data_IF_746379990131
#
_entry.id   IF_746379990131
#
_cell.length_a   1.000
_cell.length_b   1.000
_cell.length_c   1.000
_cell.angle_alpha   90.00
_cell.angle_beta   90.00
_cell.angle_gamma   90.00
#
_symmetry.space_group_name_H-M   'P 1'
#
loop_
_entity.id
_entity.type
_entity.pdbx_description
1 polymer ?
#
# COMPACT_ATOMS: atom_id res chain seq x y z
N UNK A 1 -6.60 -20.56 13.20
CA UNK A 1 -6.94 -19.12 12.52
C UNK A 1 -7.59 -19.29 11.05
N UNK A 2 -8.59 -18.52 11.78
CA UNK A 2 -9.33 -18.03 9.65
C UNK A 2 -9.56 -16.60 9.75
N UNK A 3 -8.73 -16.51 8.48
CA UNK A 3 -8.88 -15.10 7.66
C UNK A 3 -9.37 -14.79 6.71
N UNK A 4 -10.56 -13.71 7.11
CA UNK A 4 -12.10 -13.17 6.72
C UNK A 4 -11.61 -11.73 5.60
N UNK A 5 -12.72 -11.24 4.82
CA UNK A 5 -12.76 -10.09 4.53
C UNK A 5 -14.35 -9.85 4.55
N UNK A 6 -14.41 -8.32 5.08
CA UNK A 6 -15.90 -7.80 5.66
C UNK A 6 -17.07 -7.85 5.01
N UNK A 7 -16.28 -8.24 3.45
CA UNK A 7 -17.12 -7.28 2.21
C UNK A 7 -18.27 -5.95 2.55
N UNK A 8 -17.87 -5.29 3.06
CA UNK A 8 -18.08 -3.94 3.41
C UNK A 8 -17.46 -2.55 3.32
N UNK A 9 -17.16 -2.12 1.88
CA UNK A 9 -16.64 -0.95 1.90
C UNK A 9 -16.36 -0.17 2.53
N UNK A 10 -15.49 0.41 2.83
CA UNK A 10 -15.23 1.46 3.78
C UNK A 10 -15.56 1.35 5.23
N UNK A 11 -16.41 -0.04 5.62
CA UNK A 11 -16.79 0.22 7.24
C UNK A 11 -14.94 -0.33 8.06
N UNK A 12 -14.94 1.10 9.04
CA UNK A 12 -13.88 0.59 9.73
C UNK A 12 -13.91 -0.73 10.23
N UNK A 13 -12.82 -0.96 11.21
CA UNK A 13 -12.69 -2.02 12.37
C UNK A 13 -13.93 -1.63 13.79
N UNK A 14 -13.67 0.01 13.67
CA UNK A 14 -14.71 0.71 14.78
C UNK A 14 -16.65 0.47 14.24
N UNK A 15 -16.45 0.53 13.08
CA UNK A 15 -17.85 0.32 12.84
C UNK A 15 -18.57 -0.82 12.42
N UNK A 16 -17.52 -1.83 12.71
CA UNK A 16 -17.84 -2.90 12.62
C UNK A 16 -18.04 -4.16 14.13
N UNK A 17 -17.06 -3.16 14.83
CA UNK A 17 -17.63 -3.89 16.15
C UNK A 17 -18.67 -2.51 16.90
N UNK A 18 -18.95 -1.99 16.43
CA UNK A 18 -20.05 -0.98 16.78
C UNK A 18 -21.79 -1.84 16.36
N UNK A 19 -21.61 -2.26 14.81
CA UNK A 19 -22.59 -2.93 14.55
C UNK A 19 -22.81 -4.08 15.23
N UNK A 20 -21.88 -4.98 15.69
CA UNK A 20 -22.20 -6.25 15.95
C UNK A 20 -22.57 -5.96 17.65
N UNK A 21 -22.28 -5.61 18.31
CA UNK A 21 -22.46 -5.22 19.46
C UNK A 21 -23.81 -4.63 19.51
N UNK A 22 -24.96 -4.04 18.27
CA UNK A 22 -25.80 -3.18 18.50
C UNK A 22 -27.10 -4.04 17.92
N UNK A 23 -26.69 -4.95 17.03
CA UNK A 23 -27.52 -5.90 16.25
C UNK A 23 -27.36 -7.30 16.36
N UNK A 24 -28.37 -8.23 16.59
CA UNK A 24 -28.03 -9.83 16.46
C UNK A 24 -27.54 -9.93 15.21
N UNK A 25 -26.95 -10.43 14.62
CA UNK A 25 -26.67 -10.74 13.20
C UNK A 25 -26.71 -11.72 12.89
N UNK A 26 -26.29 -12.72 13.96
CA UNK A 26 -26.39 -14.12 13.88
C UNK A 26 -24.73 -14.91 13.21
N UNK A 27 -23.83 -13.48 13.56
CA UNK A 27 -22.59 -14.12 12.69
C UNK A 27 -21.48 -13.37 13.71
N UNK A 28 -20.11 -13.35 13.66
CA UNK A 28 -19.36 -12.35 14.80
C UNK A 28 -17.99 -12.89 14.54
N UNK A 29 -16.72 -11.99 14.87
CA UNK A 29 -15.68 -11.90 15.02
C UNK A 29 -14.82 -11.99 15.91
N UNK A 30 -13.38 -12.39 16.09
CA UNK A 30 -12.74 -12.17 17.57
C UNK A 30 -12.10 -11.12 17.24
N UNK A 31 -12.09 -10.73 15.99
CA UNK A 31 -11.23 -9.36 15.40
C UNK A 31 -11.96 -8.66 14.10
N UNK A 32 -11.31 -7.31 14.02
CA UNK A 32 -11.47 -6.57 12.92
C UNK A 32 -10.46 -5.87 12.94
N UNK A 33 -9.84 -5.47 11.75
CA UNK A 33 -8.32 -5.29 11.29
C UNK A 33 -8.68 -3.78 10.40
N UNK A 34 -8.83 -3.03 10.51
CA UNK A 34 -8.42 -1.88 9.53
C UNK A 34 -7.56 -1.22 9.34
N UNK A 35 -7.18 0.11 8.58
CA UNK A 35 -6.12 0.48 7.88
C UNK A 35 -5.88 1.17 9.22
N UNK A 36 -6.25 1.71 10.35
CA UNK A 36 -5.54 2.25 11.92
C UNK A 36 -4.89 1.24 12.59
N UNK A 37 -5.92 0.31 12.99
CA UNK A 37 -5.78 -0.59 13.75
C UNK A 37 -6.63 -2.28 13.98
N UNK A 38 -6.28 -2.75 14.72
CA UNK A 38 -7.04 -4.12 15.10
C UNK A 38 -7.98 -4.17 16.47
N UNK A 39 -8.93 -4.37 16.35
CA UNK A 39 -9.93 -4.85 17.54
C UNK A 39 -10.31 -5.73 18.14
N UNK A 40 -10.04 -6.35 19.12
CA UNK A 40 -10.67 -7.56 19.86
C UNK A 40 -11.90 -7.25 19.99
N UNK A 41 -13.03 -8.04 18.93
CA UNK A 41 -14.41 -7.82 19.78
C UNK A 41 -14.89 -8.74 20.34
N UNK A 42 -14.72 -10.24 20.45
CA UNK A 42 -14.64 -11.80 21.13
C UNK A 42 -13.55 -11.81 21.74
N UNK A 43 -13.54 -11.80 22.82
CA UNK A 43 -12.37 -12.81 23.82
C UNK A 43 -11.79 -14.36 23.19
N UNK A 44 -10.42 -14.19 23.37
CA UNK A 44 -9.76 -15.61 22.60
C UNK A 44 -10.77 -16.99 23.29
N UNK A 45 -10.84 -17.36 24.36
CA UNK A 45 -11.63 -18.01 25.05
C UNK A 45 -13.08 -18.42 25.05
N UNK A 46 -13.69 -17.38 23.71
CA UNK A 46 -15.28 -17.70 23.76
C UNK A 46 -14.93 -18.26 22.04
N UNK A 47 -16.49 -18.46 21.97
CA UNK A 47 -16.89 -18.90 20.55
C UNK A 47 -16.98 -17.26 19.74
N UNK A 48 -16.79 -17.13 18.13
CA UNK A 48 -17.62 -16.56 17.56
C UNK A 48 -17.74 -17.17 16.38
N UNK A 49 -19.16 -16.64 15.67
CA UNK A 49 -19.78 -17.19 14.90
C UNK A 49 -19.25 -16.93 13.22
N UNK A 50 -18.26 -17.51 12.61
CA UNK A 50 -17.70 -16.88 11.57
C UNK A 50 -17.41 -17.80 10.24
N UNK A 51 -17.34 -18.93 10.74
CA UNK A 51 -17.40 -19.99 9.48
C UNK A 51 -17.96 -21.27 8.96
N UNK A 52 -19.00 -21.52 10.06
CA UNK A 52 -19.89 -22.33 10.02
C UNK A 52 -19.59 -23.46 11.60
N UNK A 53 -20.40 -23.92 11.59
CA UNK A 53 -20.44 -24.79 13.38
C UNK A 53 -19.36 -25.40 13.93
N UNK A 54 -18.62 -26.04 12.39
CA UNK A 54 -17.55 -27.02 13.08
C UNK A 54 -15.95 -25.98 13.12
N UNK A 55 -16.13 -24.92 12.02
CA UNK A 55 -15.01 -23.98 12.22
C UNK A 55 -14.81 -22.89 13.68
N UNK A 56 -16.61 -22.56 13.78
CA UNK A 56 -16.51 -21.94 14.85
C UNK A 56 -16.05 -21.89 16.10
N UNK A 57 -16.01 -23.93 16.47
CA UNK A 57 -15.44 -24.23 17.50
C UNK A 57 -14.15 -25.05 17.59
N UNK A 58 -13.61 -24.38 16.53
CA UNK A 58 -12.33 -24.76 16.26
C UNK A 58 -11.22 -23.61 16.48
N UNK A 59 -11.55 -22.64 15.56
CA UNK A 59 -10.67 -21.58 15.46
C UNK A 59 -10.82 -19.99 16.14
N UNK A 60 -9.98 -19.37 16.04
CA UNK A 60 -10.03 -18.33 16.00
C UNK A 60 -10.33 -17.14 14.71
N UNK A 61 -10.75 -16.33 14.73
CA UNK A 61 -10.99 -15.44 13.35
C UNK A 61 -10.57 -13.64 13.16
N UNK A 62 -9.81 -13.55 12.42
CA UNK A 62 -9.67 -12.45 11.66
C UNK A 62 -10.32 -11.90 10.35
N UNK A 63 -11.25 -10.61 10.59
CA UNK A 63 -11.71 -10.05 9.46
C UNK A 63 -11.24 -8.74 8.83
N UNK A 64 -10.45 -8.53 8.02
CA UNK A 64 -9.56 -7.73 6.43
C UNK A 64 -10.81 -6.69 6.14
N UNK A 65 -10.89 -5.09 6.98
CA UNK A 65 -11.92 -4.40 6.50
C UNK A 65 -11.63 -4.16 5.25
N UNK A 66 -12.48 -3.51 4.35
CA UNK A 66 -12.24 -3.35 3.00
C UNK A 66 -12.43 -2.11 2.76
N UNK A 67 -10.99 -1.69 1.79
CA UNK A 67 -10.86 -0.65 1.94
C UNK A 67 -12.07 0.24 0.90
N UNK A 68 -12.34 1.65 1.25
CA UNK A 68 -13.29 2.38 -0.15
C UNK A 68 -12.58 2.72 -1.35
N UNK A 69 -13.35 2.58 -2.45
CA UNK A 69 -13.18 3.03 -3.70
C UNK A 69 -11.57 2.42 -4.18
N UNK A 70 -11.42 1.19 -3.64
CA UNK A 70 -9.90 0.02 -4.13
C UNK A 70 -8.78 1.54 -3.49
N UNK A 71 -8.94 1.94 -2.44
CA UNK A 71 -7.98 2.23 -1.57
C UNK A 71 -6.90 1.82 -1.51
N UNK A 72 -5.47 1.40 -2.50
CA UNK A 72 -4.46 0.72 -2.09
C UNK A 72 -3.80 1.00 -0.76
N UNK A 73 -3.72 2.38 -0.56
CA UNK A 73 -2.84 2.48 0.62
C UNK A 73 -3.23 2.26 2.13
N UNK A 74 -4.59 1.80 2.21
CA UNK A 74 -5.77 1.62 3.12
C UNK A 74 -5.50 0.14 3.12
N UNK A 75 -5.58 -0.33 1.78
CA UNK A 75 -5.61 -2.03 2.02
C UNK A 75 -3.98 -2.57 2.31
N UNK A 76 -3.13 -1.58 1.84
CA UNK A 76 -1.84 -1.89 2.73
C UNK A 76 -1.40 -1.70 3.92
N UNK A 77 -2.42 -0.86 4.76
CA UNK A 77 -2.44 -1.33 6.31
C UNK A 77 -3.41 -1.86 6.87
N UNK A 78 -4.57 -2.25 6.19
CA UNK A 78 -5.18 -3.76 6.48
C UNK A 78 -4.62 -5.13 6.39
N UNK A 79 -3.35 -4.97 5.56
CA UNK A 79 -2.58 -6.24 5.72
C UNK A 79 -1.75 -6.29 6.26
N UNK A 80 -0.84 -5.24 6.47
CA UNK A 80 0.35 -5.22 7.18
C UNK A 80 -0.02 -5.36 8.79
N UNK A 81 -1.30 -4.25 9.35
CA UNK A 81 -1.72 -5.03 10.72
C UNK A 81 -2.18 -6.24 10.32
N UNK A 82 -3.02 -7.12 9.42
CA UNK A 82 -2.96 -8.43 9.79
C UNK A 82 -2.34 -9.24 9.86
N UNK A 83 -1.13 -9.08 9.08
CA UNK A 83 0.17 -9.87 9.17
C UNK A 83 0.81 -9.99 11.06
N UNK A 84 0.56 -8.95 11.49
CA UNK A 84 1.08 -8.54 12.48
C UNK A 84 0.28 -9.25 13.66
N UNK A 85 -1.01 -9.55 13.46
CA UNK A 85 -1.93 -9.50 14.57
C UNK A 85 -1.85 -11.10 14.07
N UNK A 86 -1.78 -11.76 13.04
CA UNK A 86 -2.00 -13.32 12.92
C UNK A 86 -0.53 -13.89 13.48
N UNK A 87 0.48 -13.21 13.08
CA UNK A 87 1.67 -13.10 13.47
C UNK A 87 2.13 -13.35 15.32
N UNK A 88 1.30 -12.23 15.79
CA UNK A 88 1.33 -12.56 17.54
C UNK A 88 0.68 -13.54 17.91
N UNK A 89 -1.04 -14.25 17.28
CA UNK A 89 -1.50 -15.13 17.35
C UNK A 89 -0.77 -16.31 17.36
N UNK A 90 -0.10 -16.68 16.62
CA UNK A 90 0.47 -17.56 16.60
C UNK A 90 1.55 -18.04 17.18
N UNK A 91 2.40 -16.77 17.45
CA UNK A 91 3.55 -16.98 18.68
C UNK A 91 3.06 -17.45 19.98
N UNK A 92 2.10 -16.64 20.73
CA UNK A 92 1.66 -16.77 21.66
C UNK A 92 0.37 -18.15 22.21
N UNK A 93 0.01 -18.91 20.86
CA UNK A 93 -0.09 -20.11 21.02
C UNK A 93 0.94 -21.07 20.71
N UNK A 94 1.68 -20.91 20.09
CA UNK A 94 2.80 -22.03 19.74
C UNK A 94 2.75 -22.40 18.44
N UNK A 95 1.55 -21.35 17.25
CA UNK A 95 1.40 -22.02 16.21
C UNK A 95 2.58 -21.62 14.88
N UNK A 96 1.95 -22.27 13.92
CA UNK A 96 2.80 -21.66 12.57
C UNK A 96 1.56 -21.21 11.45
N UNK A 97 2.09 -21.20 10.34
CA UNK A 97 1.44 -20.48 9.40
C UNK A 97 0.68 -21.94 8.54
N UNK A 98 0.91 -23.14 9.06
CA UNK A 98 -0.07 -24.38 9.14
C UNK A 98 -1.27 -24.48 9.47
N UNK A 99 -1.71 -23.66 10.73
CA UNK A 99 -3.22 -23.78 11.72
C UNK A 99 -3.55 -22.23 11.00
N UNK A 100 -3.48 -21.91 10.23
CA UNK A 100 -3.80 -20.18 9.59
C UNK A 100 -4.76 -20.67 8.12
N UNK A 101 -6.27 -20.92 8.19
CA UNK A 101 -6.99 -21.11 6.97
C UNK A 101 -7.93 -19.77 6.66
N UNK A 102 -8.12 -20.11 5.26
CA UNK A 102 -9.27 -18.85 4.76
C UNK A 102 -10.99 -20.07 5.17
N UNK A 103 -11.95 -18.91 4.64
CA UNK A 103 -13.03 -19.10 4.97
C UNK A 103 -13.59 -20.26 3.87
N UNK A 104 -12.88 -20.22 2.46
CA UNK A 104 -12.68 -21.03 1.85
C UNK A 104 -12.62 -22.53 2.06
N UNK A 105 -11.69 -23.03 2.37
CA UNK A 105 -10.83 -23.46 3.06
C UNK A 105 -11.90 -24.75 3.96
N UNK A 106 -12.59 -23.50 5.06
CA UNK A 106 -13.97 -24.22 5.85
C UNK A 106 -14.71 -24.48 5.01
N UNK A 107 -15.49 -24.49 4.40
CA UNK A 107 -16.66 -24.23 2.96
C UNK A 107 -15.95 -25.41 2.35
N UNK A 108 -15.01 -25.95 1.69
CA UNK A 108 -14.64 -27.10 1.08
C UNK A 108 -14.38 -28.22 1.77
N UNK A 109 -14.32 -27.68 3.04
CA UNK A 109 -13.73 -29.11 3.98
C UNK A 109 -14.91 -29.85 5.01
N UNK A 110 -16.07 -28.52 5.52
CA UNK A 110 -16.94 -29.35 5.88
C UNK A 110 -18.75 -28.63 5.21
N UNK A 111 -18.37 -27.89 4.46
CA UNK A 111 -19.74 -27.91 3.61
C UNK A 111 -21.21 -26.60 3.91
N UNK A 112 -20.83 -26.61 5.87
CA UNK A 112 -21.48 -25.33 6.29
C UNK A 112 -21.33 -24.13 6.15
N UNK A 113 -20.94 -23.70 5.14
CA UNK A 113 -20.70 -22.49 4.58
C UNK A 113 -20.59 -22.03 2.99
N UNK A 114 -20.36 -21.48 1.92
CA UNK A 114 -20.41 -21.23 1.09
C UNK A 114 -19.36 -19.97 0.46
N UNK A 115 -19.49 -19.34 1.52
CA UNK A 115 -18.25 -18.30 1.54
C UNK A 115 -16.90 -18.28 0.91
N UNK A 116 -16.59 -18.20 0.33
CA UNK A 116 -14.71 -17.73 -0.92
C UNK A 116 -13.88 -16.95 -0.20
N UNK A 117 -14.13 -15.99 1.14
CA UNK A 117 -13.10 -14.75 1.20
C UNK A 117 -11.84 -15.32 1.60
N UNK A 118 -10.76 -15.19 1.63
CA UNK A 118 -10.46 -13.17 1.47
C UNK A 118 -9.68 -13.30 0.17
N UNK A 119 -10.26 -14.08 -0.93
CA UNK A 119 -9.42 -14.44 -2.34
C UNK A 119 -9.29 -12.96 -3.31
N UNK A 120 -10.61 -13.24 -3.37
CA UNK A 120 -10.91 -12.12 -4.45
C UNK A 120 -10.64 -10.79 -4.11
N UNK A 121 -10.73 -10.59 -2.61
CA UNK A 121 -10.41 -8.94 -1.69
C UNK A 121 -8.60 -9.39 -2.11
N UNK A 122 -8.25 -10.23 -1.32
CA UNK A 122 -6.75 -9.87 -1.74
C UNK A 122 -6.19 -9.75 -3.22
N UNK A 123 -6.65 -10.63 -3.80
CA UNK A 123 -6.48 -10.95 -5.45
C UNK A 123 -6.73 -9.53 -6.27
N UNK A 124 -7.63 -8.14 -5.85
CA UNK A 124 -8.24 -7.22 -6.17
C UNK A 124 -7.06 -6.37 -5.95
N UNK A 125 -6.44 -6.69 -5.10
CA UNK A 125 -4.91 -5.63 -4.31
C UNK A 125 -3.72 -6.15 -5.00
N UNK A 126 -3.33 -7.32 -5.70
CA UNK A 126 -2.05 -7.65 -6.27
C UNK A 126 -1.46 -8.81 -5.09
N UNK A 127 -2.63 -9.34 -4.06
CA UNK A 127 -2.35 -10.39 -3.44
C UNK A 127 -2.72 -11.32 -3.44
N UNK A 128 -1.93 -12.64 -2.68
CA UNK A 128 -2.41 -13.76 -3.14
C UNK A 128 -2.53 -14.64 -1.55
N UNK A 129 -3.32 -15.27 -1.00
CA UNK A 129 -3.34 -16.13 -0.13
C UNK A 129 -2.19 -16.68 0.55
N UNK A 130 -1.26 -17.39 -0.87
CA UNK A 130 0.23 -17.83 -0.29
C UNK A 130 0.84 -16.47 0.19
N UNK A 131 0.50 -15.06 -0.83
CA UNK A 131 1.32 -13.67 -0.16
C UNK A 131 1.25 -13.75 1.31
N UNK A 132 -0.34 -13.65 1.47
CA UNK A 132 -0.35 -12.88 2.84
C UNK A 132 0.03 -14.45 4.37
N UNK A 133 0.40 -15.64 3.58
CA UNK A 133 0.57 -16.58 4.44
C UNK A 133 2.63 -16.46 4.80
N UNK A 134 3.20 -16.19 3.49
CA UNK A 134 4.57 -16.46 3.67
C UNK A 134 5.18 -15.00 4.55
N UNK A 135 3.81 -13.93 4.56
CA UNK A 135 4.32 -12.96 4.85
C UNK A 135 4.07 -13.04 6.76
N UNK A 136 3.07 -13.49 7.28
CA UNK A 136 2.63 -14.02 7.84
C UNK A 136 4.23 -14.67 8.81
N UNK A 137 4.71 -15.95 7.97
CA UNK A 137 5.71 -16.99 8.65
C UNK A 137 7.09 -16.13 8.40
N UNK A 138 6.89 -15.03 7.75
CA UNK A 138 8.38 -13.98 8.27
C UNK A 138 8.06 -13.99 9.27
N UNK A 139 7.01 -12.78 9.69
CA UNK A 139 6.65 -11.85 10.50
C UNK A 139 7.17 -12.93 11.93
N UNK A 140 6.34 -14.18 11.56
CA UNK A 140 6.97 -15.34 12.44
C UNK A 140 8.33 -15.53 13.37
N UNK A 141 9.07 -15.81 12.20
CA UNK A 141 10.12 -15.69 12.31
C UNK A 141 11.16 -14.50 12.61
N UNK A 142 10.69 -13.14 13.43
CA UNK A 142 11.29 -12.28 13.47
C UNK A 142 12.18 -11.75 12.77
N UNK A 143 11.65 -11.94 11.11
CA UNK A 143 12.47 -11.20 9.69
C UNK A 143 11.27 -9.87 9.91
N UNK A 144 11.95 -8.89 9.36
CA UNK A 144 11.58 -7.78 9.09
C UNK A 144 10.72 -8.34 7.66
N UNK A 145 9.20 -8.35 7.56
CA UNK A 145 8.24 -8.24 6.50
C UNK A 145 8.67 -6.91 5.52
N UNK A 146 9.49 -7.52 4.05
CA UNK A 146 9.37 -6.98 3.39
C UNK A 146 7.99 -5.96 3.39
N UNK A 147 8.17 -4.51 2.96
CA UNK A 147 6.60 -3.75 3.51
C UNK A 147 6.14 -4.13 2.23
N UNK A 148 4.89 -4.46 2.10
CA UNK A 148 3.96 -4.73 0.98
C UNK A 148 4.63 -3.50 0.02
N UNK A 149 5.25 -3.60 -0.99
CA UNK A 149 5.95 -2.72 -2.31
C UNK A 149 4.94 -2.10 -3.25
N UNK A 150 4.14 -1.67 -2.57
CA UNK A 150 3.69 0.30 -2.52
C UNK A 150 4.41 0.70 -1.59
N UNK A 151 5.99 0.78 -1.08
CA UNK A 151 6.26 2.10 -1.26
C UNK A 151 6.27 2.41 -2.71
N UNK A 152 5.20 3.56 -2.88
CA UNK A 152 5.83 4.54 -3.64
C UNK A 152 7.08 5.29 -3.27
N UNK A 153 8.19 4.33 -4.20
CA UNK A 153 9.18 5.13 -3.98
C UNK A 153 9.11 6.30 -4.62
N UNK A 154 9.17 7.40 -4.10
CA UNK A 154 9.44 8.44 -4.29
C UNK A 154 10.69 9.43 -4.87
N UNK A 155 11.48 8.94 -3.81
CA UNK A 155 13.10 9.55 -4.12
C UNK A 155 12.84 10.85 -4.41
N UNK A 156 12.31 11.60 -3.89
CA UNK A 156 12.21 13.17 -4.25
C UNK A 156 12.24 14.62 -3.05
N UNK A 157 13.17 15.38 -3.98
CA UNK A 157 12.89 16.06 -3.04
C UNK A 157 11.69 16.66 -2.68
N UNK A 158 11.91 17.31 -1.33
CA UNK A 158 10.69 18.13 -0.52
C UNK A 158 11.25 19.22 0.12
N UNK A 159 10.25 20.24 0.56
CA UNK A 159 10.02 21.28 1.39
C UNK A 159 8.86 20.88 2.26
N UNK A 160 9.55 20.90 3.98
CA UNK A 160 8.39 21.21 4.80
C UNK A 160 7.76 22.52 4.91
N UNK A 161 6.27 22.70 5.38
CA UNK A 161 5.28 23.11 5.12
C UNK A 161 4.58 23.71 6.68
N UNK A 162 5.25 24.12 7.57
CA UNK A 162 4.75 24.09 9.21
C UNK A 162 4.93 25.48 9.25
N UNK A 163 4.14 26.11 10.40
CA UNK A 163 4.56 27.26 11.54
C UNK A 163 5.66 27.26 12.06
N UNK A 164 6.12 26.17 12.60
CA UNK A 164 7.25 26.09 13.23
C UNK A 164 8.02 24.69 13.14
N UNK A 165 8.09 23.23 13.71
CA UNK A 165 7.89 22.57 13.24
C UNK A 165 6.95 21.43 13.09
N UNK A 166 7.72 20.07 12.41
CA UNK A 166 7.06 18.72 12.13
C UNK A 166 7.52 17.59 13.08
N UNK A 167 6.89 16.91 13.59
CA UNK A 167 7.18 15.93 14.51
C UNK A 167 7.48 14.64 13.59
N UNK A 168 9.16 14.05 13.80
CA UNK A 168 9.17 13.04 12.73
C UNK A 168 9.46 11.96 13.62
N UNK A 169 8.96 10.82 13.39
CA UNK A 169 8.35 9.32 14.26
C UNK A 169 8.79 8.25 13.86
N UNK A 170 9.12 7.29 14.57
CA UNK A 170 9.76 5.85 14.70
C UNK A 170 8.89 5.30 13.25
N UNK A 171 7.26 5.60 13.27
CA UNK A 171 6.87 4.77 12.67
C UNK A 171 5.29 5.42 12.26
N UNK A 172 4.49 5.39 11.39
CA UNK A 172 3.55 5.98 11.10
C UNK A 172 2.60 5.82 12.64
N UNK A 173 1.88 7.00 12.97
CA UNK A 173 1.30 7.46 14.17
C UNK A 173 2.45 6.65 15.21
N UNK A 174 3.61 6.06 15.22
CA UNK A 174 4.26 6.09 16.29
C UNK A 174 5.06 7.32 17.14
N UNK A 175 5.98 6.94 17.74
CA UNK A 175 6.64 7.69 18.92
C UNK A 175 7.95 8.74 18.65
N UNK A 176 7.47 9.86 18.85
CA UNK A 176 8.49 11.45 18.14
C UNK A 176 10.08 10.90 18.84
N UNK A 177 10.55 10.88 17.43
CA UNK A 177 12.11 10.80 17.47
C UNK A 177 12.94 11.98 16.92
N UNK A 178 12.35 12.84 16.28
CA UNK A 178 12.79 14.24 16.16
C UNK A 178 11.77 15.08 15.42
N UNK A 179 12.38 16.12 15.02
CA UNK A 179 11.58 17.06 14.44
C UNK A 179 12.45 17.72 13.08
N UNK A 180 11.41 18.69 12.74
CA UNK A 180 12.40 19.15 10.97
C UNK A 180 11.35 20.29 10.89
N UNK A 181 12.14 21.39 10.30
CA UNK A 181 11.70 23.06 10.50
C UNK A 181 11.27 23.50 9.67
N UNK A 182 10.19 24.26 9.13
CA UNK A 182 9.53 25.10 8.68
C UNK A 182 10.76 25.45 7.39
N UNK A 183 10.13 25.38 6.21
CA UNK A 183 11.33 25.40 4.77
C UNK A 183 12.33 24.28 4.94
N UNK A 184 12.56 23.83 6.11
CA UNK A 184 13.57 22.49 5.47
C UNK A 184 13.19 21.77 4.71
N UNK A 185 14.73 21.12 4.17
CA UNK A 185 14.78 20.43 2.71
C UNK A 185 15.15 18.93 3.26
N UNK A 186 14.53 18.08 2.87
CA UNK A 186 14.05 16.62 3.08
C UNK A 186 13.91 15.89 2.03
N UNK A 187 14.44 14.30 1.98
CA UNK A 187 14.45 13.60 0.76
C UNK A 187 13.58 13.05 1.54
N UNK A 188 12.11 12.57 0.22
CA UNK A 188 10.90 11.89 0.71
C UNK A 188 11.61 10.34 -0.41
N UNK A 189 12.04 9.18 1.00
CA UNK A 189 12.25 8.07 0.42
C UNK A 189 10.93 7.24 -0.29
N UNK A 190 9.91 7.19 0.52
CA UNK A 190 8.84 6.53 0.00
C UNK A 190 7.58 7.39 1.03
N UNK A 191 6.05 6.45 0.51
CA UNK A 191 4.84 7.21 1.13
C UNK A 191 4.24 5.73 1.52
N UNK A 192 3.57 5.98 2.97
CA UNK A 192 2.91 4.73 3.65
C UNK A 192 1.70 5.94 4.02
N UNK A 193 0.54 5.58 2.54
CA UNK A 193 -0.95 6.68 3.59
C UNK A 193 -0.54 8.29 3.18
N UNK A 194 -1.07 8.08 4.44
CA UNK A 194 -0.76 10.10 4.88
C UNK A 194 0.34 10.53 5.55
N UNK A 195 1.63 9.37 5.11
CA UNK A 195 2.64 9.89 5.66
C UNK A 195 3.92 9.34 5.01
N UNK A 196 5.01 10.62 5.05
CA UNK A 196 6.17 10.01 4.03
C UNK A 196 7.15 9.65 5.01
N UNK A 197 8.00 8.50 4.81
CA UNK A 197 9.15 8.27 5.26
C UNK A 197 10.43 9.32 3.98
N UNK A 198 10.65 10.21 5.28
CA UNK A 198 12.01 11.16 5.10
C UNK A 198 13.28 10.99 5.27
N UNK A 199 14.39 11.42 4.42
CA UNK A 199 15.42 11.26 5.39
C UNK A 199 16.00 12.69 5.19
N UNK A 200 15.96 13.39 6.56
CA UNK A 200 16.10 14.43 6.72
C UNK A 200 17.69 15.19 7.85
N UNK A 201 18.27 16.47 7.83
CA UNK A 201 19.92 16.16 8.09
C UNK A 201 19.23 16.72 9.69
N UNK A 202 20.19 16.65 10.71
CA UNK A 202 20.43 16.75 12.06
C UNK A 202 21.78 17.04 12.25
N UNK A 203 22.21 17.85 13.54
CA UNK A 203 23.49 18.27 14.02
C UNK A 203 24.38 17.41 14.06
N UNK A 204 23.76 16.21 14.19
CA UNK A 204 24.78 14.56 14.29
C UNK A 204 24.80 13.67 12.86
N UNK A 205 24.50 14.51 11.97
CA UNK A 205 24.51 13.48 10.43
C UNK A 205 22.65 13.74 10.54
N UNK A 206 22.64 12.53 9.33
CA UNK A 206 21.27 12.24 8.52
C UNK A 206 20.77 11.02 9.38
N UNK A 207 19.58 11.19 9.53
CA UNK A 207 18.20 10.60 9.82
C UNK A 207 17.58 10.18 8.85
N UNK A 208 16.78 9.11 9.44
CA UNK A 208 15.40 9.03 8.81
C UNK A 208 14.04 8.51 9.59
N UNK A 209 12.59 8.99 8.75
CA UNK A 209 11.74 8.48 9.90
C UNK A 209 10.60 9.00 9.37
N UNK A 210 9.12 9.18 9.84
CA UNK A 210 7.88 9.34 9.25
C UNK A 210 7.43 10.30 9.79
N UNK A 211 7.03 11.45 8.74
CA UNK A 211 6.41 12.64 8.85
C UNK A 211 4.57 12.81 7.76
N UNK A 212 4.18 13.28 8.44
CA UNK A 212 2.71 13.25 8.17
C UNK A 212 2.87 14.58 6.64
N UNK A 213 2.04 13.20 5.32
CA UNK A 213 2.11 14.26 4.43
C UNK A 213 1.90 15.73 4.13
N UNK A 214 0.55 15.82 4.49
CA UNK A 214 -0.05 17.18 4.41
C UNK A 214 1.20 18.07 4.60
N UNK A 215 1.70 18.56 4.87
CA UNK A 215 2.83 19.21 5.75
C UNK A 215 4.24 19.54 4.70
N UNK A 216 4.25 18.37 3.97
CA UNK A 216 5.35 18.15 2.94
C UNK A 216 5.18 18.42 1.34
N UNK A 217 5.57 19.64 1.03
CA UNK A 217 5.55 20.12 -0.27
C UNK A 217 6.65 19.06 -1.12
N UNK A 218 5.96 17.97 -2.19
CA UNK A 218 7.34 17.18 -2.91
C UNK A 218 7.42 18.15 -4.21
N UNK A 219 8.92 18.13 -4.44
CA UNK A 219 9.27 18.80 -5.89
C UNK A 219 8.53 17.81 -6.80
N UNK A 220 8.24 18.95 -8.44
CA UNK A 220 8.09 18.18 -9.21
C UNK A 220 8.80 17.07 -10.03
N UNK A 221 8.41 15.76 -9.65
CA UNK A 221 9.03 15.18 -10.26
C UNK A 221 9.19 15.03 -11.69
N UNK A 222 9.99 14.74 -12.61
CA UNK A 222 10.11 14.86 -13.64
C UNK A 222 10.86 13.22 -14.13
N UNK A 223 10.32 12.80 -14.72
CA UNK A 223 10.18 11.64 -15.37
C UNK A 223 10.72 11.71 -16.80
N UNK A 224 11.98 11.15 -16.30
CA UNK A 224 13.58 11.37 -17.25
C UNK A 224 13.18 9.98 -18.02
N UNK A 225 13.28 9.92 -19.21
CA UNK A 225 13.63 8.34 -19.75
C UNK A 225 14.94 8.71 -21.08
N UNK A 226 15.08 7.78 -21.31
CA UNK A 226 15.99 7.51 -22.80
C UNK A 226 15.71 7.17 -23.66
N UNK A 227 16.11 7.50 -25.13
CA UNK A 227 15.60 7.01 -26.03
C UNK A 227 16.18 6.10 -26.23
N UNK A 228 15.62 5.06 -26.74
CA UNK A 228 16.80 3.79 -27.30
C UNK A 228 16.75 3.61 -28.89
N UNK A 229 15.77 4.15 -29.77
CA UNK A 229 15.87 4.14 -31.32
C UNK A 229 16.83 5.13 -31.64
N UNK A 230 17.68 5.14 -33.14
CA UNK A 230 18.52 5.40 -33.48
C UNK A 230 18.56 7.18 -34.02
N UNK A 231 16.57 7.05 -34.38
CA UNK A 231 16.20 8.41 -34.42
C UNK A 231 14.26 7.92 -34.32
N UNK A 232 14.30 8.84 -33.14
CA UNK A 232 12.67 8.56 -33.13
C UNK A 232 12.21 10.43 -33.30
N UNK A 233 11.09 9.98 -34.66
CA UNK A 233 10.29 11.01 -34.74
C UNK A 233 9.23 11.54 -33.52
N UNK A 234 9.02 12.94 -33.05
CA UNK A 234 8.45 13.28 -32.39
C UNK A 234 7.01 14.08 -33.27
N UNK A 235 6.16 13.87 -32.99
CA UNK A 235 4.68 13.86 -33.48
C UNK A 235 3.60 14.87 -32.79
N UNK A 236 3.11 15.99 -33.52
CA UNK A 236 1.87 16.65 -33.10
C UNK A 236 1.14 15.83 -31.83
N UNK A 237 0.69 15.04 -32.36
CA UNK A 237 -0.16 14.38 -31.54
C UNK A 237 -0.23 12.40 -32.01
N UNK A 238 -0.69 12.25 -30.87
CA UNK A 238 -0.41 10.87 -30.37
C UNK A 238 -1.19 9.70 -31.69
N UNK A 239 -0.66 10.26 -32.95
CA UNK A 239 -0.93 8.87 -33.92
C UNK A 239 0.25 8.63 -34.96
N UNK A 240 0.58 7.82 -35.78
CA UNK A 240 1.42 7.64 -36.92
C UNK A 240 1.16 8.32 -38.11
N UNK A 241 -0.28 8.93 -38.22
CA UNK A 241 -0.77 9.49 -39.23
C UNK A 241 -0.26 10.99 -38.66
N UNK A 242 0.25 11.45 -37.78
CA UNK A 242 0.13 13.03 -37.41
C UNK A 242 1.54 13.75 -37.82
N UNK A 243 1.37 15.20 -38.21
CA UNK A 243 2.80 15.92 -38.01
C UNK A 243 4.07 15.66 -37.27
N UNK A 244 5.28 15.63 -38.29
CA UNK A 244 6.71 15.44 -37.56
C UNK A 244 6.99 16.37 -36.94
N UNK A 245 7.08 16.71 -35.68
CA UNK A 245 7.24 18.35 -35.46
C UNK A 245 9.20 18.51 -34.96
N UNK A 246 9.39 17.16 -34.83
CA UNK A 246 11.00 17.13 -34.10
C UNK A 246 11.28 15.82 -34.38
N UNK A 247 12.27 15.49 -33.88
CA UNK A 247 13.56 13.97 -34.16
C UNK A 247 13.95 14.40 -32.47
N UNK A 248 14.34 13.27 -31.74
CA UNK A 248 14.98 12.74 -30.25
C UNK A 248 16.08 11.11 -30.88
N UNK A 249 17.40 11.53 -30.79
CA UNK A 249 17.53 10.51 -30.70
C UNK A 249 18.35 9.69 -29.66
N UNK A 250 18.99 8.28 -30.09
CA UNK A 250 20.00 7.47 -29.05
C UNK A 250 20.58 7.67 -28.44
N UNK A 251 19.87 7.83 -27.06
CA UNK A 251 20.92 8.18 -25.63
C UNK A 251 20.42 9.80 -25.29
N UNK A 252 19.89 10.18 -25.96
CA UNK A 252 19.32 11.64 -25.55
C UNK A 252 17.86 11.12 -24.24
N UNK A 253 18.11 11.73 -23.41
CA UNK A 253 17.31 11.87 -22.14
C UNK A 253 16.16 13.26 -22.59
N UNK A 254 14.74 12.72 -22.30
CA UNK A 254 13.53 13.61 -22.54
C UNK A 254 12.98 13.44 -21.00
N UNK A 255 12.43 14.63 -20.64
CA UNK A 255 10.86 14.37 -19.35
C UNK A 255 9.84 14.09 -20.14
N UNK A 256 8.86 13.08 -19.80
CA UNK A 256 7.66 12.32 -19.91
C UNK A 256 6.74 13.45 -19.02
N UNK A 257 6.20 13.88 -19.76
CA UNK A 257 5.01 14.69 -18.92
C UNK A 257 3.79 13.96 -18.81
N UNK A 258 3.26 13.72 -19.49
CA UNK A 258 2.11 12.47 -19.44
C UNK A 258 2.56 11.12 -20.75
N UNK A 259 1.24 10.62 -20.14
CA UNK A 259 1.33 9.07 -21.28
C UNK A 259 -0.06 8.08 -21.66
N UNK A 260 -0.24 8.55 -23.06
CA UNK A 260 -1.77 7.99 -24.07
C UNK A 260 -1.30 6.67 -24.12
N UNK A 261 -2.39 5.85 -24.97
CA UNK A 261 -2.27 4.14 -24.95
C UNK A 261 -1.22 4.38 -26.17
N UNK A 262 -0.13 3.53 -25.60
CA UNK A 262 1.49 3.44 -26.93
C UNK A 262 2.00 4.46 -27.09
N UNK A 263 1.88 6.14 -26.45
CA UNK A 263 2.48 7.14 -26.36
C UNK A 263 2.92 7.95 -25.47
N UNK A 264 4.10 8.13 -25.29
CA UNK A 264 5.03 9.62 -24.11
C UNK A 264 4.62 11.07 -24.91
N UNK A 265 3.82 12.19 -24.40
CA UNK A 265 4.11 13.31 -24.48
C UNK A 265 5.41 13.69 -23.87
N UNK A 266 6.31 13.98 -24.68
CA UNK A 266 7.79 14.44 -24.00
C UNK A 266 7.78 16.08 -23.72
N UNK A 267 9.27 16.58 -23.22
CA UNK A 267 9.59 17.49 -23.49
C UNK A 267 11.24 17.42 -23.62
N UNK A 268 11.55 18.07 -24.40
CA UNK A 268 12.97 17.40 -25.13
C UNK A 268 13.88 18.75 -25.05
N UNK A 269 14.95 18.91 -25.12
CA UNK A 269 16.35 20.08 -25.70
C UNK A 269 16.53 19.66 -26.82
N UNK A 270 16.24 21.62 -27.62
CA UNK A 270 17.26 21.66 -28.92
C UNK A 270 18.08 22.53 -28.64
N UNK A 271 18.54 22.79 -29.82
CA UNK A 271 20.23 23.77 -29.76
C UNK A 271 19.71 25.33 -29.32
N UNK A 272 18.47 25.46 -28.93
CA UNK A 272 18.19 26.49 -28.47
C UNK A 272 16.93 27.14 -26.99
N UNK A 273 16.43 25.65 -27.57
CA UNK A 273 15.00 25.49 -26.48
C UNK A 273 14.37 24.52 -26.38
N UNK A 274 13.65 24.04 -25.89
CA UNK A 274 13.07 23.27 -25.57
C UNK A 274 11.73 23.09 -26.60
N UNK A 275 11.03 22.14 -26.45
CA UNK A 275 9.91 21.38 -27.55
C UNK A 275 9.24 20.45 -26.98
N UNK A 276 8.19 19.92 -27.43
CA UNK A 276 7.10 19.39 -26.53
C UNK A 276 6.28 18.97 -27.75
N UNK A 277 5.92 17.38 -27.40
CA UNK A 277 5.54 16.16 -28.28
C UNK A 277 5.51 14.74 -28.47
N UNK A 278 4.70 14.17 -29.26
CA UNK A 278 4.37 12.62 -28.65
C UNK A 278 5.18 11.68 -29.11
N UNK A 279 5.87 10.96 -28.75
CA UNK A 279 6.49 9.84 -29.43
C UNK A 279 6.45 8.54 -28.52
N UNK A 280 6.64 7.42 -29.66
CA UNK A 280 5.89 6.29 -29.30
C UNK A 280 6.56 5.53 -28.02
N UNK A 281 5.69 5.24 -27.36
CA UNK A 281 6.79 4.88 -26.07
C UNK A 281 7.31 3.80 -25.92
N UNK A 282 7.23 2.63 -26.95
CA UNK A 282 8.37 1.70 -26.13
C UNK A 282 9.71 2.00 -26.84
N UNK A 283 10.09 3.19 -27.17
CA UNK A 283 11.27 3.66 -27.74
C UNK A 283 12.07 4.62 -26.23
N UNK A 284 11.44 4.43 -25.08
CA UNK A 284 12.13 5.18 -24.23
C UNK A 284 12.02 4.59 -22.98
N UNK A 285 13.22 4.07 -22.55
CA UNK A 285 13.50 3.39 -21.07
C UNK A 285 13.68 4.40 -19.67
#
# INVERSE_FOLDING_TARGET
LVIHDTDNEGATAQNNHDYFNRVYAGASAHYFVDWNKAIKTIPENEVAWHAGYTANHKFLSIEMCVPKNNNQSEFNRVYENTVELAANICKRYGWSTKEIYSHRYCSYTWHETDHEDPYDFLQKFGKSWNDLLNDIEKRINGQAINPLLTENKINANATIKVNNSLNVRDSAWGNIIGEVFSNERVEVLNSNGDWYYIKYNTHNGTKKGYVYSKYVNLDKIKTIKTVTASCLNVREVASTNSNIIGQVFKGEKVEVKWTVPGWHYIKYSTKNSYKEGYVYANYLI
#
